data_IF_047061844668
#
_entry.id   IF_047061844668
#
_cell.length_a   1.000
_cell.length_b   1.000
_cell.length_c   1.000
_cell.angle_alpha   90.00
_cell.angle_beta   90.00
_cell.angle_gamma   90.00
#
_symmetry.space_group_name_H-M   'P 1'
#
loop_
_entity.id
_entity.type
_entity.pdbx_description
1 polymer ?
#
# COMPACT_ATOMS: atom_id res chain seq x y z
N UNK A 1 0.65 0.91 -14.13
CA UNK A 1 0.37 0.31 -15.34
C UNK A 1 -0.84 1.16 -15.89
N UNK A 2 -1.04 0.81 -17.15
CA UNK A 2 -1.83 1.07 -18.08
C UNK A 2 -3.08 0.59 -17.62
N UNK A 3 -4.08 1.12 -17.08
CA UNK A 3 -5.40 0.39 -16.88
C UNK A 3 -6.27 0.55 -18.38
N UNK A 4 -7.01 -1.15 -17.79
CA UNK A 4 -7.51 -1.70 -19.33
C UNK A 4 -8.61 -0.25 -20.20
N UNK A 5 -9.00 0.51 -19.41
CA UNK A 5 -9.80 1.94 -19.23
C UNK A 5 -8.82 3.05 -19.58
N UNK A 6 -7.72 3.13 -19.52
CA UNK A 6 -6.72 4.03 -19.81
C UNK A 6 -6.44 3.83 -21.61
N UNK A 7 -5.90 2.36 -21.25
CA UNK A 7 -5.31 2.01 -22.96
C UNK A 7 -6.74 2.21 -24.17
N UNK A 8 -8.03 2.03 -23.25
CA UNK A 8 -9.52 2.43 -24.44
C UNK A 8 -9.25 3.52 -24.95
N UNK A 9 -9.62 4.52 -23.57
CA UNK A 9 -9.76 6.11 -23.90
C UNK A 9 -8.86 6.59 -24.67
N UNK A 10 -7.23 5.74 -24.54
CA UNK A 10 -6.43 6.72 -25.24
C UNK A 10 -6.07 6.27 -26.66
N UNK A 11 -6.28 4.57 -27.09
CA UNK A 11 -5.88 4.14 -28.64
C UNK A 11 -6.84 3.81 -28.62
N UNK A 12 -7.94 3.66 -28.23
CA UNK A 12 -8.97 2.85 -29.21
C UNK A 12 -10.50 3.81 -28.53
N UNK A 13 -10.88 5.13 -29.41
CA UNK A 13 -11.74 6.00 -28.67
C UNK A 13 -13.21 5.10 -29.37
N UNK A 14 -13.06 4.43 -30.73
CA UNK A 14 -13.92 3.97 -31.53
C UNK A 14 -14.42 2.34 -30.97
N UNK A 15 -13.83 2.12 -29.46
CA UNK A 15 -14.22 0.34 -28.98
C UNK A 15 -16.03 0.54 -28.44
N UNK A 16 -16.76 -0.19 -29.09
CA UNK A 16 -17.73 -0.41 -28.22
C UNK A 16 -18.07 -2.10 -27.37
N UNK A 17 -18.51 -1.75 -26.22
CA UNK A 17 -18.55 -2.80 -25.97
C UNK A 17 -19.61 -3.60 -26.12
N UNK A 18 -19.15 -5.16 -26.15
CA UNK A 18 -20.06 -6.19 -26.75
C UNK A 18 -21.15 -6.58 -25.51
N UNK A 19 -20.57 -6.98 -24.08
CA UNK A 19 -20.78 -7.25 -23.29
C UNK A 19 -21.16 -6.09 -21.90
N UNK A 20 -22.05 -6.51 -20.75
CA UNK A 20 -22.16 -5.68 -19.54
C UNK A 20 -20.78 -5.50 -19.18
N UNK A 21 -20.20 -4.42 -18.82
CA UNK A 21 -18.59 -4.46 -18.46
C UNK A 21 -18.68 -3.85 -17.26
N UNK A 22 -18.10 -4.57 -16.25
CA UNK A 22 -18.10 -4.06 -14.85
C UNK A 22 -17.18 -3.13 -14.55
N UNK A 23 -17.08 -2.12 -14.07
CA UNK A 23 -16.15 -1.04 -13.83
C UNK A 23 -14.74 -1.67 -13.06
N UNK A 24 -14.91 -2.19 -12.54
CA UNK A 24 -13.64 -3.31 -11.78
C UNK A 24 -12.99 -3.99 -12.57
N UNK A 25 -13.74 -4.41 -13.68
CA UNK A 25 -13.00 -5.11 -14.51
C UNK A 25 -12.22 -4.51 -15.55
N UNK A 26 -12.49 -3.08 -15.85
CA UNK A 26 -11.92 -1.88 -16.73
C UNK A 26 -11.25 -1.56 -16.09
N UNK A 27 -10.92 -1.14 -14.24
CA UNK A 27 -9.35 -0.66 -13.58
C UNK A 27 -8.54 -1.63 -13.44
N UNK A 28 -8.86 -2.88 -13.82
CA UNK A 28 -8.06 -3.74 -14.24
C UNK A 28 -6.57 -3.54 -14.81
N UNK A 29 -5.44 -4.08 -14.47
CA UNK A 29 -4.11 -3.46 -15.16
C UNK A 29 -3.61 -4.40 -16.35
N UNK A 30 -3.60 -4.05 -17.31
CA UNK A 30 -2.81 -4.91 -18.55
C UNK A 30 -1.20 -5.20 -18.54
N UNK A 31 -1.14 -6.08 -18.55
CA UNK A 31 0.94 -6.50 -18.63
C UNK A 31 1.00 -6.71 -20.02
N UNK A 32 0.46 -6.91 -20.46
CA UNK A 32 0.67 -7.11 -21.75
C UNK A 32 -0.27 -7.83 -22.92
N UNK A 33 0.15 -7.52 -24.32
CA UNK A 33 -1.12 -8.32 -25.37
C UNK A 33 -0.78 -9.22 -26.11
N UNK A 34 -1.48 -10.24 -26.21
CA UNK A 34 -1.32 -11.46 -26.74
C UNK A 34 -2.49 -11.49 -28.00
N UNK A 35 -1.87 -11.83 -29.21
CA UNK A 35 -2.78 -11.94 -29.66
C UNK A 35 -3.04 -13.02 -30.75
N UNK A 36 -4.91 -13.75 -31.27
CA UNK A 36 -4.89 -15.07 -31.15
C UNK A 36 -4.15 -15.23 -32.53
N UNK A 37 -4.17 -16.70 -32.79
CA UNK A 37 -2.71 -17.31 -33.83
C UNK A 37 -4.29 -18.47 -34.36
N UNK A 38 -3.58 -19.06 -35.54
CA UNK A 38 -4.50 -19.78 -36.55
C UNK A 38 -4.06 -21.27 -35.97
N UNK A 39 -3.16 -21.24 -34.94
CA UNK A 39 -2.26 -23.24 -34.90
C UNK A 39 -2.91 -22.68 -33.01
N UNK A 40 -2.82 -24.45 -32.89
CA UNK A 40 -3.07 -24.74 -31.47
C UNK A 40 -1.58 -24.72 -30.56
N UNK A 41 -1.01 -24.11 -29.22
CA UNK A 41 -2.11 -23.38 -28.76
C UNK A 41 -2.67 -22.06 -29.24
N UNK A 42 -3.97 -21.37 -29.13
CA UNK A 42 -4.25 -20.17 -29.72
C UNK A 42 -3.69 -18.96 -29.53
N UNK A 43 -2.94 -19.37 -28.32
CA UNK A 43 -2.52 -18.22 -27.59
C UNK A 43 -1.05 -18.61 -27.24
N UNK A 44 0.33 -17.67 -27.19
CA UNK A 44 1.62 -18.48 -26.44
C UNK A 44 1.57 -18.22 -25.19
N UNK A 45 1.45 -18.47 -24.42
CA UNK A 45 1.61 -18.31 -23.03
C UNK A 45 0.52 -17.26 -22.60
N UNK A 46 -0.51 -17.55 -22.18
CA UNK A 46 -1.48 -16.74 -21.69
C UNK A 46 -0.94 -16.75 -19.91
N UNK A 47 -0.80 -15.09 -19.49
CA UNK A 47 -0.45 -15.00 -18.25
C UNK A 47 -1.50 -14.17 -17.54
N UNK A 48 -1.39 -14.32 -16.15
CA UNK A 48 -2.85 -12.70 -15.55
C UNK A 48 -2.08 -11.77 -15.52
N UNK A 49 -3.17 -10.50 -16.26
CA UNK A 49 -2.82 -9.62 -16.43
C UNK A 49 -2.94 -9.50 -18.10
N UNK A 50 -2.45 -10.53 -19.11
CA UNK A 50 -2.87 -10.54 -20.37
C UNK A 50 -4.07 -9.67 -21.07
N UNK A 51 -4.10 -9.17 -22.01
CA UNK A 51 -5.17 -8.98 -22.52
C UNK A 51 -5.20 -9.81 -23.86
N UNK A 52 -6.29 -10.10 -24.27
CA UNK A 52 -6.28 -10.60 -25.70
C UNK A 52 -6.60 -10.34 -26.38
N UNK A 53 -6.77 -10.08 -28.07
CA UNK A 53 -6.69 -9.56 -29.62
C UNK A 53 -6.70 -10.76 -30.29
N UNK A 54 -8.35 -10.94 -30.30
CA UNK A 54 -8.92 -11.86 -31.05
C UNK A 54 -9.31 -10.76 -32.93
N UNK A 55 -8.37 -10.83 -33.99
CA UNK A 55 -9.31 -11.33 -34.58
C UNK A 55 -10.16 -12.02 -35.04
N UNK A 56 -11.99 -11.30 -35.82
CA UNK A 56 -12.89 -12.08 -36.09
C UNK A 56 -12.86 -12.95 -36.93
N UNK A 57 -12.21 -12.80 -38.02
CA UNK A 57 -11.58 -13.88 -39.20
C UNK A 57 -10.97 -14.89 -38.67
N UNK A 58 -9.76 -14.41 -37.68
CA UNK A 58 -9.29 -16.35 -37.34
C UNK A 58 -10.12 -16.80 -36.21
N UNK A 59 -11.28 -16.15 -35.46
CA UNK A 59 -12.45 -16.68 -34.58
C UNK A 59 -13.18 -17.26 -35.13
N UNK A 60 -13.94 -17.16 -36.48
CA UNK A 60 -14.32 -18.44 -36.65
C UNK A 60 -14.11 -19.21 -37.60
N UNK A 61 -12.40 -19.26 -37.96
CA UNK A 61 -11.76 -20.34 -38.36
C UNK A 61 -11.48 -21.35 -37.42
N UNK A 62 -10.85 -20.71 -36.57
CA UNK A 62 -10.62 -21.85 -35.45
C UNK A 62 -10.89 -22.35 -34.18
N UNK A 63 -12.38 -21.36 -33.96
CA UNK A 63 -13.07 -21.08 -32.89
C UNK A 63 -14.76 -21.68 -33.78
N UNK A 64 -15.22 -22.87 -34.66
CA UNK A 64 -16.22 -22.42 -35.70
C UNK A 64 -17.40 -22.61 -34.85
N UNK A 65 -17.66 -23.04 -33.56
CA UNK A 65 -18.51 -23.29 -33.41
C UNK A 65 -19.19 -22.66 -31.71
N UNK A 66 -19.90 -22.55 -31.28
CA UNK A 66 -20.30 -22.11 -29.80
C UNK A 66 -19.77 -22.25 -28.12
N UNK A 67 -19.82 -23.88 -28.59
CA UNK A 67 -18.86 -24.38 -27.91
C UNK A 67 -16.74 -24.30 -27.46
N UNK A 68 -16.47 -24.11 -28.34
CA UNK A 68 -15.10 -23.29 -29.14
C UNK A 68 -15.14 -22.27 -28.98
N UNK A 69 -16.31 -21.52 -28.57
CA UNK A 69 -15.78 -19.93 -28.18
C UNK A 69 -15.92 -20.04 -27.39
N UNK A 70 -16.41 -20.75 -26.31
CA UNK A 70 -17.10 -20.91 -24.72
C UNK A 70 -15.80 -21.07 -23.99
N UNK A 71 -15.26 -22.32 -24.75
CA UNK A 71 -13.89 -22.98 -24.21
C UNK A 71 -12.75 -22.33 -24.33
N UNK A 72 -12.90 -21.26 -25.52
CA UNK A 72 -11.70 -20.19 -25.58
C UNK A 72 -11.67 -19.19 -24.19
N UNK A 73 -12.86 -18.46 -24.10
CA UNK A 73 -13.06 -17.78 -23.39
C UNK A 73 -13.08 -18.32 -21.63
N UNK A 74 -13.55 -19.11 -21.24
CA UNK A 74 -12.88 -20.37 -20.29
C UNK A 74 -11.78 -19.96 -19.82
N UNK A 75 -10.87 -20.33 -21.21
CA UNK A 75 -9.85 -20.61 -20.87
C UNK A 75 -8.92 -18.90 -20.25
N UNK A 76 -9.01 -18.39 -21.22
CA UNK A 76 -8.88 -16.62 -20.80
C UNK A 76 -9.27 -16.23 -19.14
N UNK A 77 -10.56 -16.37 -18.85
CA UNK A 77 -10.41 -16.13 -17.60
C UNK A 77 -9.69 -17.11 -16.35
N UNK A 78 -9.49 -18.07 -16.75
CA UNK A 78 -8.56 -19.12 -16.05
C UNK A 78 -7.54 -18.83 -15.99
N UNK A 79 -7.00 -18.03 -16.97
CA UNK A 79 -5.32 -17.89 -16.91
C UNK A 79 -5.10 -16.21 -16.68
N UNK A 80 -6.73 -15.74 -15.85
CA UNK A 80 -6.73 -14.46 -15.42
C UNK A 80 -6.30 -13.44 -16.78
N UNK A 81 -6.99 -13.51 -17.67
CA UNK A 81 -6.72 -12.76 -18.55
C UNK A 81 -7.41 -10.97 -17.80
N UNK A 82 -7.41 -9.49 -18.56
CA UNK A 82 -7.64 -8.29 -18.16
C UNK A 82 -9.53 -7.88 -19.14
N UNK A 83 -9.20 -8.94 -20.43
CA UNK A 83 -10.25 -8.78 -21.03
C UNK A 83 -9.77 -9.28 -22.31
N UNK A 84 -11.32 -9.01 -23.48
CA UNK A 84 -11.13 -9.15 -24.85
C UNK A 84 -11.12 -7.88 -25.72
N UNK A 85 -9.88 -7.43 -26.45
CA UNK A 85 -10.54 -7.11 -27.90
C UNK A 85 -10.54 -7.80 -29.09
N UNK A 86 -11.48 -7.50 -29.40
CA UNK A 86 -12.44 -8.52 -30.74
C UNK A 86 -12.42 -7.66 -32.24
N UNK A 87 -11.32 -7.65 -32.99
CA UNK A 87 -11.44 -6.85 -33.99
C UNK A 87 -12.15 -7.27 -35.42
N UNK A 88 -12.99 -6.63 -35.84
CA UNK A 88 -13.38 -6.92 -37.55
C UNK A 88 -14.38 -5.63 -38.19
N UNK A 89 -14.39 -6.20 -38.70
CA UNK A 89 -15.63 -4.51 -39.66
C UNK A 89 -16.33 -4.79 -39.01
N UNK A 90 -17.27 -3.11 -38.77
CA UNK A 90 -18.45 -2.72 -38.42
C UNK A 90 -19.47 -3.39 -38.54
N UNK A 91 -19.95 -3.60 -40.39
CA UNK A 91 -20.38 -4.89 -40.18
C UNK A 91 -20.01 -5.95 -40.66
N UNK A 92 -20.48 -6.97 -40.02
CA UNK A 92 -19.64 -8.35 -40.18
C UNK A 92 -20.64 -9.29 -40.70
N UNK A 93 -19.87 -9.96 -41.51
CA UNK A 93 -21.05 -10.66 -42.54
C UNK A 93 -21.91 -11.92 -41.42
N UNK A 94 -22.84 -12.51 -41.84
CA UNK A 94 -24.02 -13.40 -40.85
C UNK A 94 -23.24 -13.81 -40.04
N UNK A 95 -22.14 -14.85 -40.29
CA UNK A 95 -21.44 -15.91 -39.74
C UNK A 95 -20.70 -15.16 -38.83
N UNK A 96 -20.15 -14.16 -39.02
CA UNK A 96 -19.45 -13.20 -38.10
C UNK A 96 -20.23 -12.49 -37.29
N UNK A 97 -21.00 -11.75 -37.29
CA UNK A 97 -22.04 -11.41 -36.43
C UNK A 97 -22.20 -12.68 -35.46
N UNK A 98 -22.92 -13.78 -35.91
CA UNK A 98 -23.17 -14.72 -34.99
C UNK A 98 -22.16 -14.95 -33.94
N UNK A 99 -20.67 -15.35 -34.64
CA UNK A 99 -19.71 -15.47 -33.65
C UNK A 99 -19.39 -14.48 -32.71
N UNK A 100 -19.16 -13.02 -33.28
CA UNK A 100 -19.26 -12.26 -32.27
C UNK A 100 -20.04 -12.26 -31.00
N UNK A 101 -21.74 -12.30 -31.25
CA UNK A 101 -22.66 -12.19 -30.15
C UNK A 101 -22.47 -13.39 -29.28
N UNK A 102 -22.28 -15.02 -29.68
CA UNK A 102 -21.58 -16.13 -28.98
C UNK A 102 -20.56 -15.80 -28.32
N UNK A 103 -19.06 -15.19 -28.86
CA UNK A 103 -17.69 -14.87 -27.95
C UNK A 103 -18.62 -13.90 -27.04
N UNK A 104 -19.13 -12.70 -27.43
CA UNK A 104 -19.74 -11.12 -26.32
C UNK A 104 -20.23 -12.48 -24.92
N UNK A 105 -21.58 -13.10 -25.34
CA UNK A 105 -22.00 -13.65 -24.03
C UNK A 105 -21.45 -14.99 -23.32
N UNK A 106 -20.25 -15.10 -24.15
CA UNK A 106 -19.48 -15.86 -22.90
C UNK A 106 -18.29 -15.31 -22.28
N UNK A 107 -17.91 -14.30 -22.59
CA UNK A 107 -17.70 -13.49 -21.77
C UNK A 107 -18.20 -12.78 -20.78
N UNK A 108 -19.53 -12.32 -21.23
CA UNK A 108 -20.00 -12.03 -20.18
C UNK A 108 -20.61 -13.37 -19.29
N UNK A 109 -20.39 -14.06 -19.61
CA UNK A 109 -20.88 -15.23 -18.05
C UNK A 109 -19.34 -15.75 -17.20
N UNK A 110 -18.25 -15.29 -17.93
CA UNK A 110 -17.16 -15.55 -17.28
C UNK A 110 -16.88 -13.89 -16.88
N UNK A 111 -17.21 -12.66 -16.73
CA UNK A 111 -17.04 -11.64 -16.12
C UNK A 111 -16.02 -10.89 -16.98
N UNK A 112 -15.72 -11.11 -18.23
CA UNK A 112 -14.75 -10.73 -19.20
C UNK A 112 -14.70 -9.30 -19.57
N UNK A 113 -14.62 -8.31 -19.82
CA UNK A 113 -14.59 -7.22 -20.50
C UNK A 113 -14.54 -7.89 -22.33
N UNK A 114 -15.61 -7.43 -22.97
CA UNK A 114 -15.87 -7.74 -24.44
C UNK A 114 -15.70 -6.49 -24.77
N UNK A 115 -14.91 -5.96 -25.74
CA UNK A 115 -14.69 -4.88 -26.58
C UNK A 115 -14.69 -5.17 -28.42
N UNK A 116 -15.65 -4.82 -28.97
CA UNK A 116 -15.09 -4.90 -30.80
C UNK A 116 -14.44 -3.66 -30.58
N UNK A 117 -13.74 -3.90 -31.70
CA UNK A 117 -12.39 -2.81 -32.30
C UNK A 117 -12.73 -2.66 -33.79
N UNK A 118 -12.98 -1.64 -34.01
CA UNK A 118 -13.32 -1.52 -35.58
C UNK A 118 -11.96 -0.98 -36.39
N UNK A 119 -11.48 -0.62 -38.05
CA UNK A 119 -10.84 0.37 -38.71
C UNK A 119 -9.46 0.31 -38.57
N UNK A 120 -9.07 -1.31 -37.72
CA UNK A 120 -7.82 -1.60 -37.44
C UNK A 120 -7.07 -2.52 -37.63
N UNK A 121 -6.11 -2.89 -38.39
CA UNK A 121 -5.08 -4.17 -38.77
C UNK A 121 -4.50 -4.60 -37.05
N UNK A 122 -4.53 -6.06 -37.45
CA UNK A 122 -4.89 -6.61 -36.15
C UNK A 122 -2.48 -6.26 -35.75
N UNK A 123 -1.80 -6.45 -36.60
CA UNK A 123 -0.59 -6.26 -36.19
C UNK A 123 -0.20 -4.70 -35.75
N UNK A 124 -0.79 -3.65 -36.66
CA UNK A 124 -0.57 -2.36 -36.54
C UNK A 124 -1.51 -2.11 -34.95
N UNK A 125 -2.71 -2.96 -34.24
CA UNK A 125 -3.16 -2.37 -33.23
C UNK A 125 -2.27 -3.03 -32.34
N UNK A 126 -1.83 -4.63 -32.14
CA UNK A 126 -0.98 -5.05 -31.02
C UNK A 126 0.69 -4.05 -31.17
N UNK A 127 0.91 -4.00 -32.30
CA UNK A 127 2.24 -2.83 -31.65
C UNK A 127 1.73 -1.78 -31.11
N UNK A 128 1.11 -1.30 -31.19
CA UNK A 128 0.57 0.11 -30.83
C UNK A 128 0.10 -0.06 -29.15
N UNK A 129 -0.91 -1.12 -28.88
CA UNK A 129 -0.59 -1.45 -27.36
C UNK A 129 0.22 -1.79 -26.43
N UNK A 130 1.51 -2.61 -27.55
CA UNK A 130 2.18 -2.85 -26.91
C UNK A 130 3.53 -1.64 -26.04
N UNK A 131 3.70 -1.09 -27.35
CA UNK A 131 4.13 0.38 -27.07
C UNK A 131 3.85 0.83 -25.96
N UNK A 132 2.12 1.06 -26.14
CA UNK A 132 2.01 2.16 -25.11
C UNK A 132 1.88 1.34 -23.69
N UNK A 133 1.88 0.05 -23.54
CA UNK A 133 1.92 -0.61 -22.29
C UNK A 133 3.58 -0.60 -21.88
N UNK A 134 4.80 -0.42 -23.19
CA UNK A 134 6.35 -0.50 -22.44
C UNK A 134 6.58 1.31 -22.01
N UNK A 135 5.71 2.02 -22.61
CA UNK A 135 6.05 3.25 -22.92
C UNK A 135 5.54 4.13 -20.77
N UNK A 136 4.44 3.28 -20.45
CA UNK A 136 3.52 3.67 -19.44
C UNK A 136 4.58 2.89 -18.62
N UNK A 137 4.71 1.65 -18.84
CA UNK A 137 5.80 1.17 -17.59
C UNK A 137 7.36 1.90 -17.77
N UNK A 138 7.89 2.02 -18.72
CA UNK A 138 9.12 3.23 -18.67
C UNK A 138 8.81 4.81 -17.75
N UNK A 139 7.80 4.93 -18.14
CA UNK A 139 7.39 6.05 -17.55
C UNK A 139 7.07 6.41 -16.17
N UNK A 140 6.51 4.95 -15.61
CA UNK A 140 6.42 4.53 -14.11
C UNK A 140 7.80 4.52 -13.45
N UNK A 141 8.93 4.09 -14.21
CA UNK A 141 10.04 3.40 -13.71
C UNK A 141 11.11 5.05 -13.75
N UNK A 142 10.56 5.96 -14.53
CA UNK A 142 11.54 7.54 -14.59
C UNK A 142 10.68 8.17 -13.21
N UNK A 143 9.18 8.09 -13.13
CA UNK A 143 8.82 8.65 -11.75
C UNK A 143 9.60 8.31 -10.84
N UNK A 144 9.70 6.75 -10.31
CA UNK A 144 10.14 5.87 -9.56
C UNK A 144 11.34 6.75 -9.27
N UNK A 145 12.67 6.81 -10.29
CA UNK A 145 13.61 7.40 -10.06
C UNK A 145 13.77 8.88 -9.50
N UNK A 146 12.63 9.42 -10.11
CA UNK A 146 12.22 10.92 -9.31
C UNK A 146 11.69 11.00 -7.62
N UNK A 147 10.92 9.96 -7.61
CA UNK A 147 10.76 10.05 -6.03
C UNK A 147 12.02 9.52 -5.09
N UNK A 148 12.57 8.29 -5.44
CA UNK A 148 14.33 7.89 -4.96
C UNK A 148 14.92 8.97 -4.74
N UNK A 149 15.34 9.86 -5.96
CA UNK A 149 16.35 11.72 -5.65
C UNK A 149 15.31 12.43 -4.97
N UNK A 150 13.92 12.56 -4.74
CA UNK A 150 13.17 13.12 -3.90
C UNK A 150 13.18 12.98 -2.09
N UNK A 151 13.32 11.63 -2.00
CA UNK A 151 13.87 10.77 -1.09
C UNK A 151 15.33 11.14 -0.54
N UNK A 152 15.92 11.35 -0.93
CA UNK A 152 17.66 10.79 -1.07
C UNK A 152 17.90 12.53 -0.50
N UNK A 153 17.26 13.64 -1.15
CA UNK A 153 17.52 15.05 -0.52
C UNK A 153 16.58 15.30 0.44
N UNK A 154 15.46 14.77 0.96
CA UNK A 154 14.63 14.88 2.27
C UNK A 154 15.54 14.24 3.34
N UNK A 155 15.55 13.21 2.72
CA UNK A 155 16.77 12.60 4.25
C UNK A 155 18.10 13.26 4.01
N UNK A 156 19.14 13.95 3.12
CA UNK A 156 19.81 14.66 3.07
C UNK A 156 19.48 15.66 4.03
N UNK A 157 18.66 16.95 4.09
CA UNK A 157 18.12 17.91 4.30
C UNK A 157 17.67 17.90 6.09
N UNK A 158 17.66 16.11 6.16
CA UNK A 158 17.21 15.91 7.67
C UNK A 158 15.66 16.30 8.06
N UNK A 159 14.67 16.09 7.14
CA UNK A 159 13.12 16.38 7.02
C UNK A 159 12.87 15.37 8.14
N UNK A 160 13.46 13.92 8.50
CA UNK A 160 12.82 12.73 9.22
C UNK A 160 11.86 11.72 8.26
N UNK A 161 11.42 10.63 9.04
CA UNK A 161 11.34 9.58 8.28
C UNK A 161 9.73 9.75 8.08
N UNK A 162 8.76 10.67 8.63
CA UNK A 162 7.22 11.52 8.34
C UNK A 162 7.22 12.06 7.02
N UNK A 163 8.75 12.78 6.71
CA UNK A 163 8.45 13.38 5.70
C UNK A 163 8.59 13.15 4.17
N UNK A 164 9.77 11.49 4.55
CA UNK A 164 10.30 10.67 3.57
C UNK A 164 8.76 9.34 3.15
N UNK A 165 8.57 9.07 4.34
CA UNK A 165 7.07 8.07 4.57
C UNK A 165 6.08 9.02 3.48
N UNK A 166 5.78 10.23 4.02
CA UNK A 166 5.10 11.48 3.27
C UNK A 166 4.92 11.62 2.12
N UNK A 167 6.48 11.43 1.04
CA UNK A 167 6.56 11.44 -0.20
C UNK A 167 6.41 10.02 -0.93
N UNK A 168 6.68 9.07 -0.37
CA UNK A 168 6.37 8.15 -0.41
C UNK A 168 4.46 7.50 -0.65
N UNK A 169 3.84 7.78 0.39
CA UNK A 169 2.61 8.06 0.37
C UNK A 169 1.78 8.56 -0.73
N UNK A 170 2.43 10.16 -0.84
CA UNK A 170 2.06 10.79 -1.82
C UNK A 170 1.83 10.24 -3.23
N UNK A 171 3.50 9.43 -3.36
CA UNK A 171 3.41 8.51 -4.98
C UNK A 171 2.53 7.91 -5.21
N UNK A 172 1.99 7.18 -4.03
CA UNK A 172 1.26 5.73 -4.61
C UNK A 172 0.03 6.01 -4.63
N UNK A 173 -0.38 6.76 -3.36
CA UNK A 173 -1.64 7.12 -3.08
C UNK A 173 -2.46 6.71 -2.20
N UNK A 174 -1.95 5.65 -1.50
CA UNK A 174 -2.50 5.08 -0.38
C UNK A 174 -1.48 5.52 1.28
N UNK A 175 -1.90 5.16 2.22
CA UNK A 175 -1.06 5.05 3.09
C UNK A 175 -0.38 4.11 3.74
N UNK A 176 0.61 4.40 4.42
CA UNK A 176 2.04 4.04 4.39
C UNK A 176 2.35 4.13 6.25
N UNK A 177 2.60 2.94 6.36
CA UNK A 177 3.43 2.82 7.77
C UNK A 177 5.04 2.34 7.30
N UNK A 178 5.59 2.73 8.26
CA UNK A 178 7.49 2.40 8.07
C UNK A 178 7.45 1.83 9.65
N UNK A 179 7.54 0.25 10.11
CA UNK A 179 7.66 -0.09 10.87
C UNK A 179 9.44 -0.58 11.27
N UNK A 180 10.02 -0.23 12.68
CA UNK A 180 11.26 -0.74 12.54
C UNK A 180 11.24 -2.52 13.34
N UNK A 181 12.44 -2.84 13.62
CA UNK A 181 12.56 -4.39 13.91
C UNK A 181 11.87 -4.81 15.13
N UNK A 182 11.00 -5.74 15.63
CA UNK A 182 9.58 -5.61 16.79
C UNK A 182 8.84 -5.36 16.23
N UNK A 183 8.70 -4.80 15.50
CA UNK A 183 6.85 -3.96 14.82
C UNK A 183 6.97 -2.43 15.45
N UNK A 184 7.61 -2.28 16.06
CA UNK A 184 7.74 -0.58 16.41
C UNK A 184 7.36 0.31 15.09
N UNK A 185 6.27 0.92 15.25
CA UNK A 185 5.98 1.94 14.43
C UNK A 185 6.71 3.22 14.14
N UNK A 186 7.40 3.52 13.22
CA UNK A 186 8.43 4.76 13.50
C UNK A 186 7.79 5.74 12.79
N UNK A 187 6.72 5.39 11.62
CA UNK A 187 5.70 6.50 11.36
C UNK A 187 4.86 6.02 10.44
N UNK A 188 3.63 6.80 10.28
CA UNK A 188 2.31 6.51 9.76
C UNK A 188 1.26 7.30 8.87
N UNK A 189 1.66 7.56 7.60
CA UNK A 189 0.80 8.97 6.73
C UNK A 189 -0.03 8.29 5.36
N UNK A 190 -0.83 8.86 6.01
CA UNK A 190 -1.95 8.66 4.92
C UNK A 190 -2.11 10.43 3.47
N UNK A 191 -2.10 9.59 2.60
CA UNK A 191 -2.09 10.85 1.60
C UNK A 191 -3.49 11.82 2.18
N UNK A 192 -3.07 13.35 1.58
CA UNK A 192 -3.73 14.23 2.01
C UNK A 192 -4.36 14.85 0.20
N UNK A 193 -5.45 15.16 -0.15
CA UNK A 193 -6.14 15.75 -1.08
C UNK A 193 -6.24 15.11 -2.44
N UNK A 194 -5.77 13.53 -2.18
CA UNK A 194 -5.99 12.61 -2.96
C UNK A 194 -7.75 12.07 -3.23
N UNK A 195 -8.20 11.80 -4.42
CA UNK A 195 -9.36 11.05 -4.06
C UNK A 195 -9.82 9.56 -2.96
N UNK A 196 -8.57 9.11 -3.11
CA UNK A 196 -8.36 7.81 -1.85
C UNK A 196 -8.13 8.33 -0.97
N UNK A 197 -7.87 9.70 -0.56
CA UNK A 197 -7.24 10.10 0.92
C UNK A 197 -8.49 9.85 1.96
N UNK A 198 -9.43 9.42 1.86
CA UNK A 198 -10.54 9.10 2.78
C UNK A 198 -10.66 7.49 3.23
N UNK A 199 -10.08 6.55 2.50
CA UNK A 199 -9.96 5.44 2.14
C UNK A 199 -8.80 5.33 3.01
N UNK A 200 -7.49 6.01 2.84
CA UNK A 200 -6.00 6.20 3.83
C UNK A 200 -6.50 6.22 4.74
N UNK A 201 -7.14 7.27 5.38
CA UNK A 201 -7.38 7.84 6.67
C UNK A 201 -7.85 6.78 7.48
N UNK A 202 -9.22 5.96 6.75
CA UNK A 202 -9.60 4.80 7.14
C UNK A 202 -8.57 3.65 7.72
N UNK A 203 -8.05 3.10 6.63
CA UNK A 203 -6.49 2.40 7.13
C UNK A 203 -5.46 2.46 8.26
N UNK A 204 -5.45 3.81 8.33
CA UNK A 204 -4.67 3.94 9.29
C UNK A 204 -5.06 4.23 10.60
N UNK A 205 -6.65 4.78 11.10
CA UNK A 205 -6.99 4.57 11.67
C UNK A 205 -7.34 2.89 12.40
N UNK A 206 -7.49 1.74 11.47
CA UNK A 206 -7.60 0.63 11.81
C UNK A 206 -6.49 -0.14 11.85
N UNK A 207 -5.31 0.60 11.70
CA UNK A 207 -3.75 -0.32 11.95
C UNK A 207 -3.21 0.76 12.97
N UNK A 208 -3.65 1.35 13.84
CA UNK A 208 -3.21 2.07 15.11
C UNK A 208 -4.59 1.60 15.94
N UNK A 209 -5.62 1.17 15.63
CA UNK A 209 -6.07 0.26 16.74
C UNK A 209 -5.67 -1.00 17.15
N UNK A 210 -4.94 -1.45 16.52
CA UNK A 210 -4.22 -2.99 16.69
C UNK A 210 -5.25 -4.31 16.84
N UNK A 211 -5.89 -3.47 15.30
CA UNK A 211 -7.15 -4.53 15.24
C UNK A 211 -6.46 -5.33 14.37
N UNK A 212 -5.49 -6.45 14.12
CA UNK A 212 -4.44 -7.56 12.92
C UNK A 212 -4.09 -6.42 11.81
N UNK A 213 -3.29 -6.91 11.46
CA UNK A 213 -2.35 -6.27 10.18
C UNK A 213 -3.33 -6.09 8.95
N UNK A 214 -3.92 -5.32 8.76
CA UNK A 214 -4.62 -4.84 7.37
C UNK A 214 -3.81 -4.41 6.17
N UNK A 215 -3.03 -5.20 5.56
CA UNK A 215 -1.64 -4.17 5.08
C UNK A 215 -0.94 -4.97 4.71
N UNK A 216 -0.15 -5.14 3.49
CA UNK A 216 0.83 -5.99 3.13
C UNK A 216 2.35 -5.31 3.64
N UNK A 217 3.10 -6.25 4.02
CA UNK A 217 4.14 -5.97 4.30
C UNK A 217 5.62 -6.26 3.46
N UNK A 218 6.62 -5.28 3.49
CA UNK A 218 7.44 -5.69 2.75
C UNK A 218 8.84 -5.38 3.62
N UNK A 219 9.33 -6.30 3.80
CA UNK A 219 10.98 -5.92 4.22
C UNK A 219 11.73 -5.24 3.70
N UNK A 220 12.64 -4.80 4.65
CA UNK A 220 13.51 -4.15 4.55
C UNK A 220 14.63 -4.64 3.79
N UNK A 221 15.49 -3.95 3.17
CA UNK A 221 17.05 -5.17 2.99
C UNK A 221 18.07 -4.90 4.18
N UNK A 222 18.60 -5.89 4.33
CA UNK A 222 19.15 -5.74 5.36
C UNK A 222 20.40 -4.53 4.97
N UNK A 223 20.93 -4.28 6.19
CA UNK A 223 22.11 -2.64 5.63
C UNK A 223 23.50 -3.39 6.21
N UNK A 224 24.31 -3.29 5.49
CA UNK A 224 25.56 -3.94 5.70
C UNK A 224 26.58 -2.96 6.90
N UNK A 225 26.90 -3.62 8.16
CA UNK A 225 27.33 -2.91 9.20
C UNK A 225 26.74 -2.37 10.38
N UNK A 226 25.24 -2.66 10.01
CA UNK A 226 24.52 -1.76 10.99
C UNK A 226 24.29 -2.93 12.48
N UNK A 227 24.29 -2.28 13.67
CA UNK A 227 24.87 -2.38 14.78
C UNK A 227 23.74 -4.00 14.80
N UNK A 228 24.36 -4.84 15.20
CA UNK A 228 23.77 -6.51 15.88
C UNK A 228 22.88 -5.97 16.96
N UNK A 229 21.65 -5.81 17.00
CA UNK A 229 20.50 -5.65 18.61
C UNK A 229 20.93 -7.26 19.52
N UNK A 230 21.35 -6.44 20.78
CA UNK A 230 21.48 -7.45 21.70
C UNK A 230 20.08 -8.28 21.64
N UNK A 231 19.85 -9.43 21.53
CA UNK A 231 18.76 -10.40 21.67
C UNK A 231 18.15 -10.28 23.42
N UNK A 232 17.03 -9.50 23.22
CA UNK A 232 16.29 -9.88 24.45
C UNK A 232 15.37 -11.26 24.37
N UNK A 233 16.16 -12.71 24.17
CA UNK A 233 15.60 -13.59 24.66
C UNK A 233 14.52 -13.63 25.67
N UNK A 234 13.26 -13.05 25.63
CA UNK A 234 11.89 -13.21 26.84
C UNK A 234 11.96 -14.69 25.89
N UNK A 235 12.00 -15.71 26.45
CA UNK A 235 11.35 -17.03 26.81
C UNK A 235 10.26 -16.67 27.04
N UNK A 236 9.18 -17.03 25.92
CA UNK A 236 7.84 -17.50 26.29
C UNK A 236 6.37 -16.69 24.85
N UNK A 237 6.94 -16.08 24.01
CA UNK A 237 6.13 -16.01 22.89
C UNK A 237 6.64 -16.96 21.86
N UNK A 238 5.33 -17.63 21.28
CA UNK A 238 5.26 -18.43 20.78
C UNK A 238 5.83 -18.15 18.94
N UNK A 239 6.82 -18.27 18.64
CA UNK A 239 7.22 -17.49 17.46
C UNK A 239 6.20 -18.22 16.15
N UNK A 240 5.72 -16.75 15.55
CA UNK A 240 5.18 -16.91 14.57
C UNK A 240 5.81 -17.80 13.12
N UNK A 241 4.87 -18.97 12.76
CA UNK A 241 5.77 -19.41 11.99
C UNK A 241 6.34 -18.82 10.34
N UNK A 242 6.66 -18.00 10.41
CA UNK A 242 6.88 -17.00 9.36
C UNK A 242 8.21 -15.95 9.35
N UNK A 243 8.67 -16.44 10.30
CA UNK A 243 10.42 -16.10 11.22
C UNK A 243 11.45 -15.94 10.13
N UNK A 244 11.19 -14.62 9.73
CA UNK A 244 12.02 -14.39 8.68
C UNK A 244 13.95 -15.05 8.72
N UNK A 245 14.15 -15.68 8.15
CA UNK A 245 15.89 -15.65 7.81
C UNK A 245 16.17 -14.86 7.23
N UNK A 246 16.82 -13.87 8.48
CA UNK A 246 17.52 -12.84 8.15
C UNK A 246 17.55 -11.41 9.56
N UNK A 247 18.43 -11.92 10.53
CA UNK A 247 18.08 -10.96 11.50
C UNK A 247 19.43 -9.44 11.19
N UNK A 248 19.38 -9.26 10.41
CA UNK A 248 20.07 -7.80 9.54
C UNK A 248 18.97 -6.84 9.31
N UNK A 249 17.64 -7.25 8.99
CA UNK A 249 16.82 -6.11 8.43
C UNK A 249 16.63 -4.85 9.26
N UNK A 250 16.66 -4.01 9.17
CA UNK A 250 15.86 -2.74 9.95
C UNK A 250 14.36 -2.58 10.18
N UNK A 251 13.76 -3.11 9.47
CA UNK A 251 12.12 -3.27 9.69
C UNK A 251 11.84 -3.46 8.37
N UNK A 252 10.26 -2.85 8.19
CA UNK A 252 9.61 -2.72 7.17
C UNK A 252 8.69 -1.76 6.71
N UNK A 253 8.23 -1.67 5.27
CA UNK A 253 7.10 -0.83 5.11
C UNK A 253 5.99 -1.65 4.94
N UNK A 254 4.94 -0.87 5.20
CA UNK A 254 3.50 -1.44 5.38
C UNK A 254 2.51 -0.70 4.43
N UNK A 255 2.46 -1.39 3.06
CA UNK A 255 1.11 -0.99 2.58
C UNK A 255 -0.05 -1.07 2.98
N UNK A 256 -0.79 0.09 4.03
CA UNK A 256 -2.43 -0.04 4.48
C UNK A 256 -3.12 -0.06 3.44
N UNK A 257 -4.80 -0.78 4.02
CA UNK A 257 -5.28 -1.35 3.42
C UNK A 257 -6.09 -2.40 2.47
N UNK A 258 -7.05 -2.84 2.30
CA UNK A 258 -7.34 -3.99 1.29
C UNK A 258 -6.95 -4.30 -0.06
N UNK A 259 -6.47 -3.38 -0.89
CA UNK A 259 -5.94 -3.30 -1.87
C UNK A 259 -5.32 -4.45 -2.10
N UNK A 260 -4.80 -4.93 -3.33
CA UNK A 260 -3.78 -5.35 -3.68
C UNK A 260 -2.46 -4.64 -4.11
N UNK A 261 -1.86 -5.30 -3.71
CA UNK A 261 -0.30 -4.45 -4.46
C UNK A 261 -0.19 -3.92 -5.98
N UNK A 262 -0.75 -3.28 -6.14
CA UNK A 262 0.33 -2.95 -8.00
C UNK A 262 1.68 -2.99 -8.06
N UNK A 263 2.19 -2.55 -9.61
CA UNK A 263 3.24 -2.59 -9.65
C UNK A 263 3.75 -1.24 -9.75
N UNK A 264 3.24 0.06 -9.42
CA UNK A 264 3.58 1.39 -8.64
C UNK A 264 4.08 1.06 -7.79
N UNK A 265 3.57 0.77 -6.37
CA UNK A 265 3.58 0.29 -5.25
C UNK A 265 4.80 -0.37 -5.31
N UNK A 266 5.12 -1.77 -6.29
CA UNK A 266 6.11 -2.59 -6.48
C UNK A 266 7.46 -2.04 -6.38
N UNK A 267 7.43 -1.40 -7.31
CA UNK A 267 8.39 -0.54 -8.48
C UNK A 267 8.82 0.82 -7.08
N UNK A 268 8.26 1.39 -6.71
CA UNK A 268 8.25 2.65 -5.57
C UNK A 268 8.57 2.08 -4.44
N UNK A 269 8.48 0.77 -3.89
CA UNK A 269 8.68 0.24 -2.68
C UNK A 269 10.54 -0.74 -2.77
N UNK A 270 10.57 -1.54 -3.77
CA UNK A 270 11.84 -1.82 -4.17
C UNK A 270 12.77 -0.60 -4.46
N UNK A 271 12.58 0.43 -5.01
CA UNK A 271 13.61 1.43 -5.08
C UNK A 271 14.02 2.26 -3.81
N UNK A 272 13.07 2.59 -3.19
CA UNK A 272 13.21 3.62 -1.97
C UNK A 272 13.61 2.35 -0.65
N UNK A 273 13.74 1.17 -0.93
CA UNK A 273 13.81 0.49 0.63
C UNK A 273 14.68 0.53 1.00
N UNK A 274 16.42 0.63 0.11
CA UNK A 274 17.47 0.81 0.32
C UNK A 274 17.71 2.04 1.10
N UNK A 275 17.53 3.10 0.55
CA UNK A 275 17.30 4.69 1.30
C UNK A 275 16.52 4.65 3.17
N UNK A 276 15.43 4.31 2.61
CA UNK A 276 14.60 3.78 3.73
C UNK A 276 15.79 3.03 4.85
N UNK A 277 16.23 2.09 4.19
CA UNK A 277 16.73 0.87 5.23
C UNK A 277 18.20 1.67 6.88
N UNK A 278 18.81 2.86 5.15
CA UNK A 278 19.96 3.32 5.68
C UNK A 278 19.37 4.15 6.59
N UNK A 279 18.58 5.34 6.38
CA UNK A 279 17.68 6.09 7.59
C UNK A 279 17.25 5.82 8.57
N UNK A 280 16.79 4.91 8.61
CA UNK A 280 16.30 3.77 10.09
C UNK A 280 17.56 3.29 10.99
N UNK A 281 19.02 2.99 9.99
CA UNK A 281 20.27 2.97 11.05
C UNK A 281 20.89 4.45 11.61
N UNK A 282 20.56 5.13 10.59
CA UNK A 282 21.36 6.65 10.80
C UNK A 282 20.60 7.11 11.96
N UNK A 283 19.29 7.14 12.05
CA UNK A 283 18.78 7.61 13.11
C UNK A 283 18.58 6.77 14.47
N UNK A 284 18.84 5.00 14.23
CA UNK A 284 19.18 4.43 15.61
C UNK A 284 20.45 4.68 15.85
N UNK A 285 21.37 5.39 15.16
CA UNK A 285 22.71 5.41 15.42
C UNK A 285 22.99 7.19 16.10
N UNK A 286 22.26 8.01 15.86
CA UNK A 286 22.13 9.49 16.39
C UNK A 286 21.61 9.22 17.24
N UNK A 287 20.75 8.65 18.40
CA UNK A 287 20.08 8.38 19.10
C UNK A 287 21.19 7.59 20.16
N UNK A 288 21.82 8.19 21.03
CA UNK A 288 22.97 7.61 22.33
C UNK A 288 22.39 6.09 22.66
N UNK A 289 24.08 5.00 22.55
CA UNK A 289 23.31 4.02 23.20
C UNK A 289 22.51 3.70 24.33
N UNK A 290 22.14 4.77 25.22
CA UNK A 290 21.61 4.80 26.34
C UNK A 290 19.84 5.29 26.26
N UNK A 291 19.28 5.49 24.68
CA UNK A 291 18.31 6.25 24.37
C UNK A 291 16.98 5.43 24.85
N UNK A 292 17.31 4.23 24.25
CA UNK A 292 16.12 2.59 24.92
C UNK A 292 16.36 2.51 26.43
N UNK A 293 17.38 2.93 27.12
CA UNK A 293 18.12 3.16 28.13
C UNK A 293 16.84 4.78 29.48
N UNK A 294 15.67 4.33 29.54
CA UNK A 294 15.57 5.04 30.58
C UNK A 294 15.60 6.26 30.90
N UNK A 295 16.66 7.41 30.14
CA UNK A 295 17.45 8.29 30.32
C UNK A 295 16.38 9.65 30.55
N UNK A 296 15.97 10.37 31.43
CA UNK A 296 15.41 11.13 31.77
C UNK A 296 16.39 12.64 30.98
N UNK A 297 15.63 12.48 30.20
CA UNK A 297 16.02 14.21 29.17
C UNK A 297 15.57 14.87 30.23
N UNK A 298 16.89 16.09 30.31
CA UNK A 298 15.79 17.74 30.67
C UNK A 298 15.61 18.09 29.72
N UNK A 299 14.82 19.01 29.93
CA UNK A 299 13.89 19.87 29.10
C UNK A 299 14.81 20.49 29.08
N UNK A 300 15.19 21.70 28.11
CA UNK A 300 15.60 22.78 27.78
C UNK A 300 15.48 24.32 28.20
N UNK A 301 15.93 24.82 29.44
CA UNK A 301 15.83 25.56 30.26
C UNK A 301 15.21 26.98 30.00
N UNK A 302 15.22 27.26 28.13
CA UNK A 302 14.66 28.65 27.93
C UNK A 302 13.89 27.99 26.86
N UNK A 303 12.61 28.25 27.33
CA UNK A 303 11.28 27.80 26.21
C UNK A 303 9.79 27.84 27.07
N UNK A 304 8.82 28.28 26.67
CA UNK A 304 7.56 28.95 27.32
C UNK A 304 7.08 27.49 28.17
N UNK A 305 6.31 27.97 29.22
CA UNK A 305 6.06 27.12 30.17
C UNK A 305 5.34 25.77 30.00
N UNK A 306 5.25 24.97 29.41
CA UNK A 306 4.37 23.53 29.18
C UNK A 306 5.01 22.89 29.84
N UNK A 307 3.75 22.30 30.97
CA UNK A 307 4.73 21.36 32.06
C UNK A 307 4.70 19.73 31.24
N UNK A 308 5.63 19.11 31.72
CA UNK A 308 5.99 17.94 31.78
C UNK A 308 6.12 17.59 32.85
N UNK A 309 5.44 16.56 33.28
CA UNK A 309 5.72 15.96 34.50
C UNK A 309 6.07 14.17 33.88
N UNK A 310 7.31 13.81 34.34
CA UNK A 310 7.55 12.12 34.86
C UNK A 310 7.32 11.76 36.00
N UNK A 311 6.35 11.21 36.16
CA UNK A 311 5.98 10.19 37.09
C UNK A 311 7.29 8.55 37.13
N UNK A 312 7.81 8.69 37.80
CA UNK A 312 8.57 7.24 37.80
C UNK A 312 7.84 6.21 38.15
N UNK A 313 7.68 4.84 37.52
CA UNK A 313 7.05 3.42 37.86
C UNK A 313 7.23 3.34 39.35
N UNK A 314 6.23 2.89 40.07
CA UNK A 314 5.94 1.95 40.97
C UNK A 314 6.55 0.73 40.76
N UNK A 315 6.84 -0.67 41.32
CA UNK A 315 7.02 -2.06 41.54
C UNK A 315 5.82 -2.37 40.71
N UNK A 316 5.26 -3.61 40.41
CA UNK A 316 3.93 -4.54 40.46
C UNK A 316 3.66 -4.78 41.98
N UNK A 317 4.26 -4.43 42.76
CA UNK A 317 3.63 -4.90 44.09
C UNK A 317 3.35 -3.62 45.07
N UNK A 318 3.60 -2.62 44.30
CA UNK A 318 3.61 -1.43 45.41
C UNK A 318 2.29 -0.26 44.75
N UNK A 319 1.44 -0.95 44.19
CA UNK A 319 0.02 0.52 43.80
C UNK A 319 -0.72 -0.56 43.15
N UNK A 320 -1.96 -0.28 43.36
CA UNK A 320 -3.15 -0.40 42.60
C UNK A 320 -3.79 0.32 41.78
N UNK A 321 -3.23 0.26 40.33
CA UNK A 321 -3.12 1.20 39.36
C UNK A 321 -4.83 1.49 39.00
N UNK A 322 -5.49 0.32 38.89
CA UNK A 322 -7.30 0.71 38.86
C UNK A 322 -7.38 1.95 39.50
N UNK A 323 -7.57 1.79 41.20
CA UNK A 323 -8.19 2.63 42.27
C UNK A 323 -7.10 4.31 41.94
N UNK A 324 -6.20 4.20 41.16
CA UNK A 324 -5.64 5.61 40.89
C UNK A 324 -5.94 5.96 39.62
N UNK A 325 -6.18 5.57 39.13
CA UNK A 325 -6.84 5.92 37.56
C UNK A 325 -8.33 6.49 37.89
N UNK A 326 -8.66 6.25 39.36
CA UNK A 326 -10.66 6.41 39.73
C UNK A 326 -10.12 7.87 39.81
N UNK A 327 -9.17 7.96 41.19
CA UNK A 327 -8.84 8.78 42.04
C UNK A 327 -9.07 10.25 40.99
N UNK A 328 -7.73 10.03 39.92
CA UNK A 328 -7.21 11.14 39.12
C UNK A 328 -8.53 11.58 38.18
N UNK A 329 -9.53 10.45 37.62
CA UNK A 329 -10.36 11.17 37.14
C UNK A 329 -11.98 12.22 37.77
N UNK A 330 -11.60 12.21 39.41
CA UNK A 330 -12.50 12.73 40.13
C UNK A 330 -11.96 14.20 40.46
N UNK A 331 -10.53 14.09 40.32
CA UNK A 331 -9.85 15.63 40.06
C UNK A 331 -9.84 16.23 38.66
N UNK A 332 -10.69 15.88 38.20
CA UNK A 332 -10.86 16.36 36.70
C UNK A 332 -11.90 16.82 35.82
N UNK A 333 -12.36 17.81 35.49
CA UNK A 333 -13.28 18.26 34.33
C UNK A 333 -12.91 17.47 32.78
N UNK A 334 -14.23 16.80 32.76
CA UNK A 334 -13.75 16.16 31.20
C UNK A 334 -13.52 16.24 29.85
N UNK A 335 -13.00 17.78 29.98
CA UNK A 335 -12.75 18.50 28.50
C UNK A 335 -10.81 18.62 28.75
N UNK A 336 -10.07 18.08 29.66
CA UNK A 336 -8.80 19.02 30.02
C UNK A 336 -7.75 17.62 29.97
N UNK A 337 -8.07 16.54 29.85
CA UNK A 337 -6.93 15.59 29.96
C UNK A 337 -7.14 14.61 28.74
N UNK A 338 -6.33 14.10 27.90
CA UNK A 338 -6.35 12.74 27.26
C UNK A 338 -5.30 12.26 27.22
N UNK A 339 -6.30 10.69 28.57
CA UNK A 339 -5.21 9.62 28.91
C UNK A 339 -4.99 8.68 27.57
N UNK A 340 -3.39 8.58 26.98
CA UNK A 340 -3.33 7.82 25.96
C UNK A 340 -2.43 6.27 26.73
N UNK A 341 -3.04 5.16 26.28
CA UNK A 341 -2.64 4.01 26.71
C UNK A 341 -3.25 2.74 26.71
N UNK A 342 -3.15 1.69 25.80
CA UNK A 342 -3.90 0.58 25.93
C UNK A 342 -3.33 -0.65 27.24
N UNK A 343 -4.40 -1.35 27.43
CA UNK A 343 -4.33 -2.02 29.32
C UNK A 343 -2.99 -2.81 29.05
N UNK A 344 -2.10 -3.42 28.16
CA UNK A 344 -0.77 -4.19 27.92
C UNK A 344 0.36 -2.76 28.09
N UNK A 345 0.17 -2.02 28.07
CA UNK A 345 0.95 -0.37 28.69
C UNK A 345 1.63 -0.59 29.62
N UNK A 346 2.82 -1.15 29.75
CA UNK A 346 3.48 -1.10 31.37
C UNK A 346 3.66 1.17 31.45
N UNK A 347 3.34 1.64 30.86
CA UNK A 347 3.54 3.05 30.69
C UNK A 347 2.03 3.82 30.58
N UNK A 348 1.45 4.35 31.60
CA UNK A 348 0.27 5.28 31.47
C UNK A 348 1.26 6.81 31.86
N UNK A 349 1.21 6.69 30.52
CA UNK A 349 2.13 8.51 30.24
C UNK A 349 0.63 9.69 29.88
N UNK A 350 0.75 10.27 31.35
CA UNK A 350 -0.12 11.61 31.34
C UNK A 350 0.00 12.22 31.03
N UNK A 351 -0.39 12.98 30.02
CA UNK A 351 0.08 14.40 29.48
C UNK A 351 -1.10 15.53 29.57
N UNK A 352 -0.42 16.27 30.40
CA UNK A 352 -1.77 17.58 30.86
C UNK A 352 -0.83 18.87 30.48
N UNK A 353 -1.90 19.24 29.26
CA UNK A 353 -1.90 20.98 28.92
C UNK A 353 -2.70 21.42 29.77
N UNK A 354 -2.23 22.50 30.82
CA UNK A 354 -2.58 23.71 31.45
C UNK A 354 -2.46 25.02 30.27
N UNK A 355 -3.50 25.83 30.31
CA UNK A 355 -3.67 26.69 29.58
C UNK A 355 -2.79 27.56 30.83
N UNK A 356 -1.31 28.65 29.88
CA UNK A 356 -1.02 29.67 30.76
C UNK A 356 -1.44 30.08 31.55
N UNK A 357 -2.44 30.48 31.66
CA UNK A 357 -3.45 31.50 32.56
C UNK A 357 -3.95 31.37 33.62
N UNK A 358 -4.06 29.56 33.70
CA UNK A 358 -4.68 29.12 34.57
C UNK A 358 -3.96 29.36 36.04
N UNK A 359 -4.34 29.83 36.88
CA UNK A 359 -4.02 29.57 38.46
C UNK A 359 -3.65 28.63 39.19
N UNK A 360 -4.26 27.76 38.51
CA UNK A 360 -4.41 26.24 39.65
C UNK A 360 -3.63 25.18 38.92
N UNK A 361 -2.67 25.81 37.90
CA UNK A 361 -1.90 24.56 36.95
C UNK A 361 -0.25 24.47 37.82
N UNK A 362 0.04 25.56 38.46
CA UNK A 362 0.98 25.68 39.27
C UNK A 362 1.12 24.69 40.55
N UNK A 363 -0.13 25.26 41.25
CA UNK A 363 -0.12 24.33 42.67
C UNK A 363 -0.14 22.73 42.77
N UNK A 364 -1.28 22.02 41.34
CA UNK A 364 -1.69 21.22 40.60
C UNK A 364 -0.29 20.37 39.78
N UNK A 365 0.45 20.64 39.59
CA UNK A 365 2.00 20.54 38.76
C UNK A 365 3.00 20.21 40.07
N UNK A 366 2.90 21.25 41.23
CA UNK A 366 3.68 21.05 42.66
C UNK A 366 3.13 19.91 43.18
N UNK A 367 1.67 19.05 43.71
CA UNK A 367 1.37 18.36 44.68
C UNK A 367 2.35 16.94 43.27
N UNK A 368 1.45 17.06 42.26
CA UNK A 368 2.00 15.75 41.74
C UNK A 368 3.80 14.99 41.56
N UNK A 369 4.08 16.30 41.20
CA UNK A 369 5.80 16.32 41.12
C UNK A 369 6.39 15.72 42.67
N UNK A 370 5.53 16.01 43.68
CA UNK A 370 6.07 15.15 45.32
C UNK A 370 5.97 13.85 45.51
N UNK A 371 4.81 13.11 44.46
CA UNK A 371 4.77 11.77 44.57
C UNK A 371 5.46 11.28 43.68
#
# INVERSE_FOLDING_TARGET
>A
MASLRELVQTLLPNAVPLAKVRDESMARTVTWVRVMRMRLPAFDGMESGDLALIPLALLTAAAPDAQARADLVEYLAEHGSTGILLLGDEQPNGVEAKARAELAQAAEQNGLPCLAVHGMESAQLERSLIGAVVNRRAELERQAVGLERQIAALALDGQGLEAIIGALAAFIGRAVALEARGGVSLAVVAPAGLPSSAAAAKAVSHYLSKSRPTGQRIPLPAVPGAPEGERELEEGVEESPLGDEGSERPGSIILLGDEPVGERERIACERVAPLLALEIVRVAAELPANAGRGEARTLPAEGPPWVAIAARQPRPHEADVPALRRELRLLASPRRFMLRGSNESLEVRIVAVADASDPGAAESARKVAKR
#
